data_IF_792092444471
#
_entry.id   IF_792092444471
#
_cell.length_a   1.000
_cell.length_b   1.000
_cell.length_c   1.000
_cell.angle_alpha   90.00
_cell.angle_beta   90.00
_cell.angle_gamma   90.00
#
_symmetry.space_group_name_H-M   'P 1'
#
loop_
_entity.id
_entity.type
_entity.pdbx_description
1 polymer ?
#
# COMPACT_ATOMS: atom_id res chain seq x y z
N UNK A 1 9.19 27.21 3.58
CA UNK A 1 10.25 27.80 5.26
C UNK A 1 11.71 27.04 4.28
N UNK A 2 12.47 27.85 4.54
CA UNK A 2 13.81 27.91 3.61
C UNK A 2 14.78 27.42 4.79
N UNK A 3 15.54 26.54 4.68
CA UNK A 3 16.78 26.54 5.51
C UNK A 3 17.30 26.75 7.11
N UNK A 4 16.21 26.84 7.44
CA UNK A 4 16.56 26.67 9.45
C UNK A 4 15.18 25.46 10.07
N UNK A 5 16.53 24.67 10.72
CA UNK A 5 16.07 23.72 11.51
C UNK A 5 15.48 24.36 12.79
N UNK A 6 13.93 23.91 12.44
CA UNK A 6 13.22 24.27 13.59
C UNK A 6 13.19 23.06 14.88
N UNK A 7 12.74 23.60 16.63
CA UNK A 7 12.52 22.72 17.56
C UNK A 7 11.08 22.53 17.07
N UNK A 8 10.37 20.98 17.51
CA UNK A 8 9.08 20.88 17.81
C UNK A 8 8.47 22.11 17.66
N UNK A 9 8.49 22.86 19.54
CA UNK A 9 8.00 23.56 19.82
C UNK A 9 7.38 24.84 18.89
N UNK A 10 8.51 25.49 17.90
CA UNK A 10 8.63 26.38 17.06
C UNK A 10 7.74 26.05 16.07
N UNK A 11 7.98 24.55 15.06
CA UNK A 11 7.16 23.91 14.44
C UNK A 11 5.73 23.90 14.59
N UNK A 12 5.11 23.94 16.29
CA UNK A 12 4.33 23.51 16.21
C UNK A 12 3.60 24.90 16.60
N UNK A 13 3.98 26.06 16.97
CA UNK A 13 3.38 27.43 17.23
C UNK A 13 3.37 28.04 16.02
N UNK A 14 4.19 27.90 15.02
CA UNK A 14 3.70 28.55 13.15
C UNK A 14 2.69 27.99 12.85
N UNK A 15 2.21 26.55 12.95
CA UNK A 15 1.33 26.26 12.69
C UNK A 15 -0.18 26.59 13.16
N UNK A 16 0.16 26.58 14.26
CA UNK A 16 -0.95 27.10 15.09
C UNK A 16 -1.41 28.36 14.59
N UNK A 17 -0.48 29.57 14.48
CA UNK A 17 -0.77 31.09 14.45
C UNK A 17 -1.23 31.02 12.75
N UNK A 18 -0.73 29.95 12.25
CA UNK A 18 -0.77 29.92 10.33
C UNK A 18 -2.63 30.12 10.54
N UNK A 19 -3.30 29.31 11.45
CA UNK A 19 -4.02 28.50 11.25
C UNK A 19 -5.54 29.58 11.08
N UNK A 20 -5.45 30.96 11.14
CA UNK A 20 -6.65 31.93 11.10
C UNK A 20 -6.03 32.75 9.67
N UNK A 21 -5.01 32.37 9.50
CA UNK A 21 -4.66 33.23 8.04
C UNK A 21 -4.21 32.06 6.86
N UNK A 22 -4.01 31.04 6.81
CA UNK A 22 -4.62 30.72 5.70
C UNK A 22 -4.85 28.90 5.43
N UNK A 23 -5.64 28.51 4.71
CA UNK A 23 -6.45 27.17 4.46
C UNK A 23 -5.05 25.68 4.78
N UNK A 24 -5.78 24.76 5.34
CA UNK A 24 -4.82 23.51 5.56
C UNK A 24 -4.13 23.16 4.18
N UNK A 25 -4.64 22.84 2.91
CA UNK A 25 -3.90 22.54 1.60
C UNK A 25 -3.04 23.77 1.83
N UNK A 26 -2.89 24.95 2.02
CA UNK A 26 -1.70 26.12 1.36
C UNK A 26 -0.78 25.85 2.91
N UNK A 27 -1.04 25.13 4.05
CA UNK A 27 -0.42 25.26 5.34
C UNK A 27 0.80 24.03 4.67
N UNK A 28 0.16 23.13 4.67
CA UNK A 28 0.85 21.98 3.95
C UNK A 28 1.84 22.28 3.06
N UNK A 29 1.76 23.16 2.11
CA UNK A 29 2.51 23.38 0.79
C UNK A 29 3.51 24.57 1.44
N UNK A 30 3.55 25.62 2.28
CA UNK A 30 4.44 26.33 3.01
C UNK A 30 5.68 25.58 3.75
N UNK A 31 4.44 23.97 4.94
CA UNK A 31 5.76 23.54 5.40
C UNK A 31 6.31 22.39 5.26
N UNK A 32 5.84 21.50 3.94
CA UNK A 32 6.25 20.57 3.60
C UNK A 32 7.77 19.89 3.69
N UNK A 33 8.46 21.09 3.03
CA UNK A 33 9.88 21.01 3.41
C UNK A 33 10.22 21.42 4.70
N UNK A 34 9.83 22.05 5.39
CA UNK A 34 10.78 22.44 7.11
C UNK A 34 11.49 21.61 7.54
N UNK A 35 12.49 21.53 7.72
CA UNK A 35 13.55 20.86 8.85
C UNK A 35 13.09 21.11 9.79
N UNK A 36 12.93 19.68 10.50
CA UNK A 36 12.32 19.76 12.09
C UNK A 36 13.61 19.05 13.28
N UNK A 37 14.26 19.85 14.20
CA UNK A 37 14.91 18.47 15.13
C UNK A 37 14.50 17.93 16.33
N UNK A 38 14.38 16.88 16.30
CA UNK A 38 13.61 16.17 16.93
C UNK A 38 14.89 15.24 17.86
N UNK A 39 14.20 15.76 19.19
CA UNK A 39 14.75 14.87 20.32
C UNK A 39 14.61 13.94 21.22
N UNK A 40 13.38 13.39 21.09
CA UNK A 40 12.81 12.21 21.52
C UNK A 40 11.28 11.76 21.36
N UNK A 41 10.72 10.42 21.72
CA UNK A 41 9.54 10.23 20.77
C UNK A 41 8.68 10.92 21.09
N UNK A 42 8.45 11.74 22.58
CA UNK A 42 7.51 13.00 22.55
C UNK A 42 7.09 13.82 21.08
N UNK A 43 8.76 14.23 20.89
CA UNK A 43 8.50 14.87 19.80
C UNK A 43 8.32 14.66 18.29
N UNK A 44 8.48 13.18 18.04
CA UNK A 44 7.81 12.61 16.72
C UNK A 44 6.51 12.87 16.91
N UNK A 45 5.93 12.20 18.27
CA UNK A 45 4.25 11.83 18.12
C UNK A 45 3.74 13.45 17.92
N UNK A 46 4.52 15.06 18.71
CA UNK A 46 3.60 16.15 18.63
C UNK A 46 3.54 16.36 17.12
N UNK A 47 4.62 16.56 16.44
CA UNK A 47 4.95 16.72 15.16
C UNK A 47 3.43 16.16 14.35
N UNK A 48 3.61 14.64 14.66
CA UNK A 48 2.71 13.92 13.26
C UNK A 48 0.86 14.27 14.16
N UNK A 49 1.00 14.58 15.57
CA UNK A 49 -0.59 14.91 16.06
C UNK A 49 -0.91 16.32 15.47
N UNK A 50 0.43 17.56 15.13
CA UNK A 50 -0.22 18.96 14.78
C UNK A 50 -0.31 18.56 13.30
N UNK A 51 0.65 17.85 12.32
CA UNK A 51 -0.02 17.82 10.97
C UNK A 51 -1.22 17.35 10.71
N UNK A 52 -1.57 16.13 11.83
CA UNK A 52 -2.77 15.48 11.44
C UNK A 52 -3.99 17.03 11.68
N UNK A 53 -3.50 17.64 13.06
CA UNK A 53 -4.93 18.36 13.33
C UNK A 53 -4.84 19.48 12.44
N UNK A 54 -3.42 20.29 12.04
CA UNK A 54 -3.50 20.97 11.33
C UNK A 54 -4.01 21.00 9.65
N UNK A 55 -3.28 20.18 9.63
CA UNK A 55 -3.27 19.38 7.78
C UNK A 55 -4.55 18.89 7.20
N UNK A 56 -5.45 17.99 8.35
CA UNK A 56 -6.45 17.18 8.21
C UNK A 56 -5.75 16.07 7.97
N UNK A 57 -4.58 15.20 8.01
CA UNK A 57 -3.94 14.11 7.26
C UNK A 57 -4.28 12.98 8.25
N UNK A 58 -5.39 12.58 7.81
CA UNK A 58 -6.04 11.50 8.75
C UNK A 58 -5.59 10.03 8.43
N UNK A 59 -4.79 9.51 7.33
CA UNK A 59 -3.83 8.99 7.24
C UNK A 59 -2.39 9.05 7.97
N UNK A 60 -2.50 9.59 8.64
CA UNK A 60 -1.48 9.55 10.02
C UNK A 60 -2.04 8.61 11.65
N UNK A 61 -2.93 8.65 11.22
CA UNK A 61 -4.20 7.68 12.22
C UNK A 61 -3.28 6.49 12.85
N UNK A 62 -3.31 5.83 11.78
CA UNK A 62 -2.57 4.32 11.76
C UNK A 62 -1.27 4.09 12.28
N UNK A 63 -0.63 5.37 11.54
CA UNK A 63 1.18 5.72 12.03
C UNK A 63 1.18 5.93 13.56
N UNK A 64 0.80 6.56 13.80
CA UNK A 64 0.93 7.57 14.98
C UNK A 64 0.13 6.69 16.22
N UNK A 65 -0.93 5.42 16.15
CA UNK A 65 -1.23 4.67 17.47
C UNK A 65 0.14 3.60 16.86
N UNK A 66 0.66 2.95 16.00
CA UNK A 66 1.52 2.10 15.87
C UNK A 66 3.18 2.91 16.35
N UNK A 67 3.22 3.63 16.24
CA UNK A 67 4.12 4.33 16.82
C UNK A 67 4.28 4.12 18.30
N UNK A 68 3.31 4.61 19.26
CA UNK A 68 2.44 4.91 20.24
C UNK A 68 2.97 3.28 20.97
N UNK A 69 1.98 2.42 20.24
CA UNK A 69 2.29 0.97 20.97
C UNK A 69 3.51 0.84 20.51
N UNK A 70 4.15 0.46 19.79
CA UNK A 70 5.50 0.26 19.30
C UNK A 70 6.62 0.68 20.72
N UNK A 71 6.42 2.15 20.73
CA UNK A 71 7.00 2.43 22.41
C UNK A 71 7.08 2.34 23.40
N UNK A 72 5.40 2.07 23.76
CA UNK A 72 5.14 1.15 24.97
C UNK A 72 5.68 -0.44 25.27
N UNK A 73 6.17 -0.91 24.15
CA UNK A 73 6.33 -2.29 23.75
C UNK A 73 7.39 -2.08 24.20
N UNK A 74 8.51 -1.40 23.54
CA UNK A 74 9.96 -1.34 23.62
C UNK A 74 10.07 -1.02 25.41
N UNK A 75 9.59 -0.10 26.14
CA UNK A 75 9.86 0.34 27.51
C UNK A 75 9.36 -0.92 28.07
N UNK A 76 7.95 -1.69 27.55
CA UNK A 76 8.00 -2.85 28.47
C UNK A 76 8.98 -4.23 28.48
N UNK A 77 9.67 -3.95 27.42
CA UNK A 77 10.30 -5.40 27.14
C UNK A 77 11.98 -4.91 27.60
N UNK A 78 12.28 -3.60 27.76
CA UNK A 78 13.21 -3.06 28.29
C UNK A 78 13.40 -3.86 30.08
N UNK A 79 11.99 -3.73 30.91
CA UNK A 79 12.21 -4.09 31.88
C UNK A 79 11.92 -5.95 32.02
N UNK A 80 11.53 -6.42 30.83
CA UNK A 80 11.57 -7.81 30.55
C UNK A 80 12.80 -8.42 30.46
N UNK A 81 13.81 -8.15 29.91
CA UNK A 81 15.67 -8.22 29.28
C UNK A 81 16.28 -9.31 30.85
N UNK A 82 15.34 -9.04 32.00
CA UNK A 82 16.45 -10.22 33.54
C UNK A 82 15.61 -11.36 33.27
N UNK A 83 14.54 -11.62 32.20
CA UNK A 83 14.69 -13.20 32.30
C UNK A 83 13.85 -14.11 30.89
N UNK A 84 15.13 -15.07 30.55
CA UNK A 84 14.71 -15.66 29.53
C UNK A 84 14.63 -17.31 29.34
N UNK A 85 13.28 -17.57 28.89
CA UNK A 85 13.12 -19.21 29.16
C UNK A 85 11.80 -19.18 27.35
N UNK A 86 11.52 -19.76 26.73
CA UNK A 86 12.07 -21.13 26.28
C UNK A 86 11.82 -21.47 24.64
N UNK A 87 12.57 -21.89 23.79
CA UNK A 87 11.62 -22.49 22.43
C UNK A 87 11.20 -23.79 22.85
N UNK A 88 9.75 -23.67 21.93
CA UNK A 88 9.85 -25.31 21.29
C UNK A 88 9.70 -25.29 19.92
N UNK A 89 10.07 -26.33 19.75
CA UNK A 89 9.81 -26.78 18.17
C UNK A 89 8.86 -27.67 17.82
N UNK A 90 7.91 -27.76 17.36
CA UNK A 90 7.33 -28.88 16.22
C UNK A 90 7.63 -29.60 14.64
N UNK A 91 8.21 -31.01 14.58
CA UNK A 91 8.70 -31.53 13.34
C UNK A 91 7.42 -32.56 12.90
N UNK A 92 7.33 -32.51 11.88
CA UNK A 92 7.11 -34.08 11.11
C UNK A 92 6.28 -35.67 11.65
N UNK A 93 5.28 -35.68 10.01
CA UNK A 93 5.35 -37.25 10.00
C UNK A 93 4.15 -37.50 8.81
N UNK A 94 3.99 -38.69 7.96
CA UNK A 94 4.35 -38.50 6.70
C UNK A 94 3.26 -39.16 6.05
N UNK A 95 2.89 -39.63 4.85
CA UNK A 95 1.46 -39.60 3.93
C UNK A 95 1.35 -41.17 3.78
N UNK A 96 -0.52 -41.01 3.58
CA UNK A 96 -1.17 -42.67 3.37
C UNK A 96 -1.27 -42.88 1.92
N UNK A 97 -0.74 -44.17 1.17
CA UNK A 97 -0.71 -43.87 -0.41
C UNK A 97 -1.84 -44.33 -1.27
N UNK A 98 -3.27 -44.43 -0.54
CA UNK A 98 -4.44 -44.97 -1.88
C UNK A 98 -5.23 -44.15 -1.48
N UNK A 99 -5.22 -43.12 -1.31
CA UNK A 99 -6.32 -41.91 -0.98
C UNK A 99 -5.31 -40.64 -2.59
N UNK A 100 -4.01 -41.06 -2.65
CA UNK A 100 -3.10 -40.54 -3.76
C UNK A 100 -3.83 -40.35 -4.88
N UNK A 101 -4.39 -41.61 -5.54
CA UNK A 101 -4.66 -41.36 -6.64
C UNK A 101 -5.94 -40.75 -7.06
N UNK A 102 -7.12 -40.80 -6.31
CA UNK A 102 -8.76 -40.00 -6.55
C UNK A 102 -8.17 -38.74 -6.32
N UNK A 103 -7.14 -38.31 -5.32
CA UNK A 103 -6.57 -37.29 -5.45
C UNK A 103 -5.70 -36.72 -6.30
N UNK A 104 -4.57 -37.54 -6.76
CA UNK A 104 -4.04 -37.34 -7.98
C UNK A 104 -4.72 -36.36 -9.23
N UNK A 105 -6.10 -37.36 -9.79
CA UNK A 105 -7.01 -36.94 -10.69
C UNK A 105 -7.82 -36.09 -10.34
N UNK A 106 -8.23 -35.69 -9.63
CA UNK A 106 -8.91 -34.18 -9.09
C UNK A 106 -7.93 -33.01 -9.05
N UNK A 107 -6.76 -33.02 -8.76
CA UNK A 107 -5.75 -32.10 -8.70
C UNK A 107 -5.59 -32.22 -10.28
N UNK A 108 -5.41 -32.66 -11.00
CA UNK A 108 -4.90 -33.03 -12.50
C UNK A 108 -6.46 -32.51 -13.05
N UNK A 109 -7.43 -32.43 -13.15
CA UNK A 109 -8.94 -31.89 -13.70
C UNK A 109 -8.52 -30.42 -13.25
N UNK A 110 -8.28 -30.02 -11.68
CA UNK A 110 -8.07 -28.59 -11.23
C UNK A 110 -7.39 -27.99 -11.76
N UNK A 111 -5.64 -28.65 -12.28
CA UNK A 111 -4.58 -27.97 -13.14
C UNK A 111 -4.93 -27.67 -14.53
N UNK A 112 -5.98 -28.40 -15.15
CA UNK A 112 -6.12 -28.46 -16.00
C UNK A 112 -7.78 -27.14 -16.83
N UNK A 113 -8.71 -27.11 -15.64
CA UNK A 113 -8.99 -25.88 -15.47
C UNK A 113 -8.82 -24.61 -15.35
N UNK A 114 -7.30 -25.03 -14.47
CA UNK A 114 -6.87 -23.61 -13.84
C UNK A 114 -5.83 -23.22 -15.44
N UNK A 115 -4.90 -24.00 -15.47
CA UNK A 115 -4.41 -23.72 -17.12
C UNK A 115 -5.47 -23.64 -18.50
N UNK A 116 -6.59 -23.55 -18.73
CA UNK A 116 -7.47 -23.18 -19.47
C UNK A 116 -8.11 -21.71 -18.77
N UNK A 117 -8.46 -21.37 -17.89
CA UNK A 117 -8.39 -19.67 -17.43
C UNK A 117 -7.66 -19.15 -17.59
N UNK A 118 -5.85 -19.74 -16.86
CA UNK A 118 -5.43 -19.11 -17.25
C UNK A 118 -4.18 -18.67 -18.95
N UNK A 119 -5.04 -18.98 -19.99
CA UNK A 119 -4.70 -19.15 -21.53
C UNK A 119 -5.72 -18.25 -21.79
N UNK A 120 -7.15 -17.78 -21.14
CA UNK A 120 -8.30 -16.97 -21.43
C UNK A 120 -7.80 -15.79 -20.83
N UNK A 121 -7.21 -15.67 -19.72
CA UNK A 121 -7.10 -14.53 -19.08
C UNK A 121 -5.27 -14.26 -20.25
N UNK A 122 -4.19 -14.74 -20.17
CA UNK A 122 -3.37 -14.22 -21.36
C UNK A 122 -4.08 -13.47 -22.91
N UNK A 123 -5.00 -14.04 -23.40
CA UNK A 123 -5.64 -13.84 -24.36
C UNK A 123 -6.09 -12.77 -24.56
N UNK A 124 -6.68 -12.62 -23.22
CA UNK A 124 -7.49 -10.97 -23.06
C UNK A 124 -6.39 -9.87 -22.72
N UNK A 125 -5.23 -10.32 -22.09
CA UNK A 125 -4.35 -9.50 -22.23
C UNK A 125 -3.49 -8.81 -22.91
N UNK A 126 -3.25 -10.17 -24.08
CA UNK A 126 -2.89 -9.93 -25.57
C UNK A 126 -3.83 -8.53 -26.29
N UNK A 127 -5.05 -8.86 -25.87
CA UNK A 127 -6.30 -8.03 -26.74
C UNK A 127 -5.74 -6.96 -26.03
N UNK A 128 -6.20 -6.73 -24.63
CA UNK A 128 -6.23 -5.33 -24.28
C UNK A 128 -4.86 -4.25 -24.38
N UNK A 129 -3.80 -5.08 -24.54
CA UNK A 129 -2.69 -4.32 -24.71
C UNK A 129 -2.70 -3.87 -26.21
N UNK A 130 -3.22 -4.17 -27.42
CA UNK A 130 -3.71 -3.41 -28.26
C UNK A 130 -4.58 -2.74 -28.48
N UNK A 131 -5.65 -2.32 -27.85
CA UNK A 131 -7.00 -1.78 -27.41
C UNK A 131 -6.06 -0.20 -26.71
N UNK A 132 -7.16 0.48 -27.09
CA UNK A 132 -7.04 1.95 -26.49
C UNK A 132 -8.61 2.12 -25.56
N UNK A 133 -9.02 0.81 -25.55
CA UNK A 133 -9.85 1.34 -24.42
C UNK A 133 -10.15 1.32 -22.38
N UNK A 134 -9.64 2.04 -22.36
CA UNK A 134 -9.18 2.39 -21.15
C UNK A 134 -10.22 1.47 -19.70
N UNK A 135 -11.45 1.83 -20.27
CA UNK A 135 -12.69 1.43 -19.33
C UNK A 135 -12.50 0.02 -19.16
N UNK A 136 -12.35 -0.98 -19.99
CA UNK A 136 -12.23 -2.09 -20.67
C UNK A 136 -10.86 -2.70 -19.62
N UNK A 137 -9.58 -1.95 -19.85
CA UNK A 137 -8.57 -2.46 -18.90
C UNK A 137 -8.40 -2.23 -17.72
N UNK A 138 -8.97 -0.99 -17.15
CA UNK A 138 -9.89 -0.70 -15.88
C UNK A 138 -10.14 -2.37 -15.17
N UNK A 139 -11.22 -2.41 -15.83
CA UNK A 139 -12.23 -3.17 -15.26
C UNK A 139 -11.63 -4.88 -15.36
N UNK A 140 -11.41 -5.41 -16.25
CA UNK A 140 -10.13 -6.11 -16.18
C UNK A 140 -9.18 -6.57 -15.09
N UNK A 141 -8.12 -5.20 -14.35
CA UNK A 141 -7.22 -5.30 -13.40
C UNK A 141 -8.16 -5.37 -12.54
N UNK A 142 -9.40 -4.77 -12.28
CA UNK A 142 -10.24 -4.55 -10.95
C UNK A 142 -10.97 -6.11 -10.56
N UNK A 143 -11.52 -7.07 -11.56
CA UNK A 143 -11.75 -7.87 -11.91
C UNK A 143 -10.23 -8.99 -11.43
N UNK A 144 -9.55 -8.97 -11.62
CA UNK A 144 -8.27 -9.76 -11.57
C UNK A 144 -7.83 -9.45 -9.94
N UNK A 145 -8.04 -8.26 -9.50
CA UNK A 145 -7.74 -7.75 -8.44
C UNK A 145 -8.46 -8.20 -7.26
N UNK A 146 -10.06 -8.27 -7.81
CA UNK A 146 -11.14 -8.98 -6.69
C UNK A 146 -10.83 -10.29 -6.52
N UNK A 147 -10.01 -11.47 -7.39
CA UNK A 147 -10.12 -12.19 -7.59
C UNK A 147 -8.76 -13.04 -7.28
N UNK A 148 -8.06 -11.68 -6.29
CA UNK A 148 -6.62 -12.40 -5.67
C UNK A 148 -5.56 -12.63 -7.11
N UNK A 149 -5.59 -12.33 -7.49
CA UNK A 149 -4.92 -13.50 -9.22
C UNK A 149 -3.75 -12.26 -9.83
N UNK A 150 -2.64 -12.58 -8.46
CA UNK A 150 -1.68 -11.45 -8.38
C UNK A 150 -0.76 -11.72 -9.58
N UNK A 151 -0.56 -13.17 -10.08
CA UNK A 151 0.20 -13.49 -11.29
C UNK A 151 0.14 -13.23 -12.63
N UNK A 152 -1.44 -13.35 -12.45
CA UNK A 152 -1.89 -12.11 -13.88
C UNK A 152 -1.74 -10.53 -13.76
N UNK A 153 -2.25 -10.08 -12.75
CA UNK A 153 -1.73 -8.50 -12.63
C UNK A 153 -0.41 -8.46 -12.65
N UNK A 154 0.65 -8.67 -12.19
CA UNK A 154 1.78 -8.67 -12.46
C UNK A 154 2.02 -8.77 -14.46
N UNK A 155 1.53 -9.86 -14.79
CA UNK A 155 1.99 -10.20 -16.06
C UNK A 155 1.15 -9.16 -17.03
N UNK A 156 -0.20 -8.44 -16.42
CA UNK A 156 -0.55 -7.40 -17.19
C UNK A 156 0.38 -6.04 -17.31
N UNK A 157 1.26 -5.86 -15.72
CA UNK A 157 1.89 -4.89 -15.78
C UNK A 157 3.25 -4.51 -17.03
N UNK A 158 3.75 -6.06 -16.81
CA UNK A 158 4.85 -6.39 -17.73
C UNK A 158 4.52 -6.03 -18.73
N UNK A 159 2.98 -6.21 -20.04
CA UNK A 159 2.84 -6.05 -20.77
C UNK A 159 2.08 -4.81 -21.08
N UNK A 160 2.70 -3.69 -20.35
CA UNK A 160 2.15 -2.66 -20.37
C UNK A 160 0.94 -1.56 -20.38
N UNK A 161 -0.32 -2.76 -19.36
CA UNK A 161 -1.91 -2.14 -19.03
C UNK A 161 -1.49 -1.21 -18.15
N UNK A 162 -0.59 -0.44 -17.39
CA UNK A 162 -0.48 0.36 -16.66
C UNK A 162 -0.84 1.54 -17.16
N UNK A 163 -0.09 1.70 -17.92
CA UNK A 163 0.78 2.78 -18.77
C UNK A 163 -0.36 3.46 -19.77
N UNK A 164 -0.92 2.53 -19.56
CA UNK A 164 -2.55 3.17 -20.46
C UNK A 164 -2.85 4.76 -19.82
N UNK A 165 -3.08 5.50 -21.01
CA UNK A 165 -3.45 6.85 -20.20
C UNK A 165 -5.17 7.15 -20.86
N UNK A 166 -5.74 7.28 -19.86
CA UNK A 166 -7.30 7.98 -19.90
C UNK A 166 -6.91 9.64 -19.99
N UNK A 167 -7.66 9.97 -20.98
CA UNK A 167 -7.84 11.60 -20.69
C UNK A 167 -8.72 11.71 -20.25
N UNK A 168 -9.12 12.52 -19.22
CA UNK A 168 -10.03 13.45 -18.64
C UNK A 168 -9.78 14.42 -19.13
N UNK A 169 -9.13 15.44 -19.15
CA UNK A 169 -9.75 16.53 -20.13
C UNK A 169 -8.33 16.67 -20.93
N UNK A 170 -8.13 17.67 -22.26
CA UNK A 170 -7.35 18.24 -22.42
C UNK A 170 -5.71 18.74 -21.59
N UNK A 171 -6.08 18.57 -20.72
CA UNK A 171 -4.29 18.61 -20.09
C UNK A 171 -4.63 17.43 -18.73
N UNK A 172 -5.34 16.83 -18.08
CA UNK A 172 -5.36 16.00 -17.36
C UNK A 172 -5.71 14.54 -18.04
N UNK A 173 -4.26 13.49 -18.05
CA UNK A 173 -4.21 12.18 -18.37
C UNK A 173 -3.67 11.45 -17.31
N UNK A 174 -4.87 10.45 -16.68
CA UNK A 174 -4.87 10.00 -15.39
C UNK A 174 -4.44 8.24 -15.71
N UNK A 175 -3.59 7.82 -15.08
CA UNK A 175 -3.49 6.46 -15.17
C UNK A 175 -4.00 5.19 -14.33
N UNK A 176 -4.46 4.14 -14.20
CA UNK A 176 -5.06 3.17 -13.70
C UNK A 176 -4.78 3.45 -12.24
N UNK A 177 -3.94 3.53 -11.76
CA UNK A 177 -3.25 3.83 -9.99
C UNK A 177 -4.53 5.20 -9.98
N UNK A 178 -4.26 5.99 -10.46
CA UNK A 178 -4.89 7.48 -9.72
C UNK A 178 -6.76 7.15 -10.25
N UNK A 179 -7.21 6.63 -11.10
CA UNK A 179 -8.62 6.45 -11.54
C UNK A 179 -8.93 5.26 -10.17
N UNK A 180 -8.48 4.46 -9.90
CA UNK A 180 -8.51 3.57 -9.22
C UNK A 180 -8.25 4.12 -7.03
N UNK A 181 -7.17 5.30 -7.03
CA UNK A 181 -7.33 6.04 -6.29
C UNK A 181 -8.56 7.23 -5.76
N UNK A 182 -9.36 7.51 -6.95
CA UNK A 182 -10.01 8.52 -7.03
C UNK A 182 -11.72 8.05 -6.90
N UNK A 183 -11.27 6.52 -7.56
CA UNK A 183 -12.69 5.68 -7.24
C UNK A 183 -12.87 5.39 -5.97
N UNK A 184 -11.56 5.12 -4.99
CA UNK A 184 -11.97 4.49 -3.99
C UNK A 184 -11.25 3.22 -4.00
N UNK A 185 -10.87 2.30 -4.93
CA UNK A 185 -10.72 1.16 -5.35
C UNK A 185 -10.01 0.33 -4.32
N UNK A 186 -10.13 0.10 -2.86
CA UNK A 186 -8.86 -0.58 -2.27
C UNK A 186 -8.12 -1.75 -2.62
N UNK A 187 -9.08 -2.53 -3.47
CA UNK A 187 -8.29 -4.18 -3.35
C UNK A 187 -7.52 -3.30 -4.74
N UNK A 188 -7.97 -2.94 -5.86
CA UNK A 188 -7.19 -2.62 -7.18
C UNK A 188 -5.83 -1.55 -6.41
N UNK A 189 -6.10 -0.58 -5.84
CA UNK A 189 -4.84 0.19 -5.39
C UNK A 189 -3.92 -0.83 -4.92
N UNK A 190 -4.54 -1.82 -3.45
CA UNK A 190 -3.37 -2.64 -2.93
C UNK A 190 -2.67 -3.60 -3.44
N UNK A 191 -3.30 -4.30 -4.82
CA UNK A 191 -2.99 -4.94 -5.75
C UNK A 191 -1.73 -4.46 -6.41
N UNK A 192 -1.95 -3.06 -7.19
CA UNK A 192 -1.00 -2.27 -7.97
C UNK A 192 0.21 -1.78 -7.36
N UNK A 193 0.07 -1.14 -5.97
CA UNK A 193 1.05 -0.78 -4.79
C UNK A 193 2.10 -2.40 -4.80
N UNK A 194 1.69 -2.93 -4.74
CA UNK A 194 2.33 -4.29 -3.94
C UNK A 194 3.23 -4.93 -5.66
N UNK A 195 3.06 -4.33 -6.48
CA UNK A 195 4.10 -4.81 -7.42
C UNK A 195 4.93 -3.57 -7.76
N UNK A 196 5.07 -2.58 -7.45
CA UNK A 196 5.87 -1.50 -8.00
C UNK A 196 6.75 -1.70 -6.83
N UNK A 197 6.66 -2.43 -5.66
CA UNK A 197 7.41 -2.19 -4.64
C UNK A 197 8.48 -3.39 -4.91
N UNK A 198 8.00 -4.08 -6.05
CA UNK A 198 9.51 -5.23 -6.15
C UNK A 198 10.07 -5.42 -7.59
N UNK A 199 10.31 -3.74 -7.66
CA UNK A 199 11.44 -3.27 -8.40
C UNK A 199 12.38 -2.63 -8.69
N UNK A 200 12.68 -2.41 -6.66
CA UNK A 200 13.65 -1.92 -6.58
C UNK A 200 14.98 -2.95 -6.36
#
# INVERSE_FOLDING_TARGET
MKLTTLTTNDFITVMDQSRSSIKAKELYMCTRNANISVQNFEDIVSILKSLQKYMKLRILDGVINFLIQTHKEISSSSEKIQNPQSEETFQNQPPKSDKKFELLNSQLNQINEKNSKEREILAEISELKKSNDFERVYNFLDQLSSQGNRKMISKSCDEGLLEKKYQKSPDDIEHVLHVASEKGNLSLVKSLMNMASTKI
#
